data_IF_521936479511
#
_entry.id   IF_521936479511
#
_cell.length_a   1.000
_cell.length_b   1.000
_cell.length_c   1.000
_cell.angle_alpha   90.00
_cell.angle_beta   90.00
_cell.angle_gamma   90.00
#
_symmetry.space_group_name_H-M   'P 1'
#
loop_
_entity.id
_entity.type
_entity.pdbx_description
1 polymer ?
#
# COMPACT_ATOMS: atom_id res chain seq x y z
N UNK A 1 -14.69 33.06 -6.58
CA UNK A 1 -14.81 31.94 -5.96
C UNK A 1 -15.53 30.91 -6.24
N UNK A 2 -16.94 31.06 -6.21
CA UNK A 2 -17.63 29.75 -6.80
C UNK A 2 -17.14 29.46 -8.54
N UNK A 3 -16.78 29.81 -9.36
CA UNK A 3 -16.48 29.17 -10.26
C UNK A 3 -14.92 28.88 -10.41
N UNK A 4 -14.07 29.23 -9.51
CA UNK A 4 -12.98 28.52 -9.26
C UNK A 4 -12.84 27.23 -8.27
N UNK A 5 -14.22 27.46 -7.63
CA UNK A 5 -14.16 25.88 -6.76
C UNK A 5 -14.88 25.09 -7.73
N UNK A 6 -15.85 25.41 -8.81
CA UNK A 6 -16.38 24.33 -9.32
C UNK A 6 -15.30 24.09 -10.37
N UNK A 7 -14.45 24.61 -10.70
CA UNK A 7 -13.18 24.39 -11.94
C UNK A 7 -12.43 23.32 -11.07
N UNK A 8 -11.94 23.42 -9.86
CA UNK A 8 -11.41 22.46 -9.07
C UNK A 8 -12.10 20.71 -8.43
N UNK A 9 -13.29 21.23 -8.07
CA UNK A 9 -14.25 20.19 -8.26
C UNK A 9 -14.17 19.57 -9.30
N UNK A 10 -14.49 19.76 -10.74
CA UNK A 10 -14.32 19.25 -11.60
C UNK A 10 -13.04 18.72 -12.27
N UNK A 11 -11.67 18.84 -11.76
CA UNK A 11 -10.80 19.14 -12.38
C UNK A 11 -9.67 17.65 -11.13
N UNK A 12 -10.91 17.68 -10.32
CA UNK A 12 -10.48 16.84 -8.80
C UNK A 12 -10.89 15.44 -9.24
N UNK A 13 -12.70 15.96 -9.33
CA UNK A 13 -13.63 14.59 -9.65
C UNK A 13 -12.43 13.62 -10.57
N UNK A 14 -11.57 13.90 -11.58
CA UNK A 14 -10.92 13.13 -12.91
C UNK A 14 -9.76 12.51 -12.08
N UNK A 15 -9.60 12.44 -10.66
CA UNK A 15 -7.98 11.60 -9.91
C UNK A 15 -8.59 10.98 -8.94
N UNK A 16 -10.52 11.32 -8.73
CA UNK A 16 -10.81 11.12 -7.44
C UNK A 16 -11.04 9.54 -7.73
N UNK A 17 -11.77 8.72 -8.55
CA UNK A 17 -12.67 7.94 -8.62
C UNK A 17 -12.15 6.79 -9.67
N UNK A 18 -10.47 6.77 -9.92
CA UNK A 18 -9.53 5.59 -10.20
C UNK A 18 -8.83 4.90 -9.04
N UNK A 19 -9.52 5.26 -7.84
CA UNK A 19 -9.14 4.47 -6.62
C UNK A 19 -10.16 3.81 -5.60
N UNK A 20 -10.99 4.60 -5.41
CA UNK A 20 -11.88 4.71 -4.83
C UNK A 20 -12.37 3.28 -4.56
N UNK A 21 -12.86 2.40 -5.26
CA UNK A 21 -13.66 1.51 -5.82
C UNK A 21 -12.79 0.02 -6.01
N UNK A 22 -11.81 0.06 -6.37
CA UNK A 22 -10.90 -0.85 -6.75
C UNK A 22 -10.26 -1.12 -5.52
N UNK A 23 -9.91 -0.10 -4.67
CA UNK A 23 -8.84 -0.11 -3.81
C UNK A 23 -8.64 0.67 -2.35
N UNK A 24 -10.01 1.79 -2.11
CA UNK A 24 -10.45 2.29 -1.22
C UNK A 24 -11.34 1.95 -0.20
N UNK A 25 -12.32 0.73 -0.60
CA UNK A 25 -12.80 0.24 0.06
C UNK A 25 -11.69 -0.42 1.22
N UNK A 26 -10.56 -0.82 0.76
CA UNK A 26 -9.33 -1.19 1.53
C UNK A 26 -8.87 -0.54 2.83
N UNK A 27 -8.79 0.47 3.31
CA UNK A 27 -9.13 1.30 4.46
C UNK A 27 -8.94 0.93 5.87
N UNK A 28 -10.32 -0.06 5.87
CA UNK A 28 -10.72 -0.53 7.27
C UNK A 28 -9.87 -1.86 7.21
N UNK A 29 -9.56 -2.54 6.36
CA UNK A 29 -8.88 -3.90 6.31
C UNK A 29 -7.76 -4.00 6.70
N UNK A 30 -7.08 -2.80 6.45
CA UNK A 30 -5.65 -2.56 7.28
C UNK A 30 -5.06 -1.72 8.52
N UNK A 31 -6.16 -1.65 9.23
CA UNK A 31 -6.26 -1.28 10.85
C UNK A 31 -5.62 -2.51 11.71
N UNK A 32 -5.63 -3.80 11.47
CA UNK A 32 -5.29 -4.75 12.23
C UNK A 32 -4.03 -4.47 12.76
N UNK A 33 -3.16 -3.83 13.46
CA UNK A 33 -2.46 -4.04 14.45
C UNK A 33 -2.96 -3.15 15.93
N UNK A 34 -3.01 -4.38 17.05
CA UNK A 34 -2.59 -3.88 18.29
C UNK A 34 -1.86 -2.76 18.99
N UNK A 35 -3.03 -1.36 19.34
CA UNK A 35 -2.45 -0.20 19.45
C UNK A 35 -2.72 1.13 18.72
N UNK A 36 -3.29 1.26 18.38
CA UNK A 36 -3.92 2.79 17.53
C UNK A 36 -4.68 3.71 17.79
N UNK A 37 -5.73 3.98 18.98
CA UNK A 37 -5.66 4.86 19.76
C UNK A 37 -5.70 6.14 20.06
N UNK A 38 -3.52 6.57 19.71
CA UNK A 38 -2.90 7.17 19.74
C UNK A 38 -2.90 7.94 18.22
N UNK A 39 -3.49 6.93 17.09
CA UNK A 39 -3.36 7.55 16.12
C UNK A 39 -4.42 8.39 15.37
N UNK A 40 -5.71 7.56 15.65
CA UNK A 40 -6.68 8.91 16.03
C UNK A 40 -6.61 10.29 16.08
N UNK A 41 -5.83 9.92 17.47
CA UNK A 41 -5.42 11.41 17.95
C UNK A 41 -5.00 12.47 17.46
N UNK A 42 -3.75 11.97 16.95
CA UNK A 42 -3.00 12.42 15.89
C UNK A 42 -3.18 12.90 14.63
N UNK A 43 -4.20 12.57 13.86
CA UNK A 43 -4.91 12.41 12.83
C UNK A 43 -5.60 13.83 12.85
N UNK A 44 -6.61 13.48 14.09
CA UNK A 44 -7.16 14.77 14.66
C UNK A 44 -6.58 16.30 14.89
N UNK A 45 -5.55 15.57 15.60
CA UNK A 45 -4.93 17.16 15.67
C UNK A 45 -3.77 18.06 14.85
N UNK A 46 -3.46 17.08 13.56
CA UNK A 46 -2.68 17.64 12.32
C UNK A 46 -3.84 18.05 11.60
N UNK A 47 -5.03 17.92 11.21
CA UNK A 47 -6.36 17.96 10.34
C UNK A 47 -6.98 19.35 11.27
N UNK A 48 -6.88 19.38 12.76
CA UNK A 48 -6.89 20.91 13.15
C UNK A 48 -6.11 22.22 13.23
N UNK A 49 -4.95 21.72 13.07
CA UNK A 49 -3.82 22.49 13.10
C UNK A 49 -3.45 22.87 11.10
N UNK A 50 -4.18 22.27 10.62
CA UNK A 50 -3.93 22.53 9.47
C UNK A 50 -5.16 23.07 8.56
N UNK A 51 -6.28 22.58 9.09
CA UNK A 51 -7.86 23.62 8.44
C UNK A 51 -7.46 24.83 9.57
N UNK A 52 -6.97 25.01 10.27
CA UNK A 52 -7.31 25.92 11.31
C UNK A 52 -8.80 26.19 12.03
N UNK A 53 -8.81 24.43 12.17
CA UNK A 53 -9.90 24.74 12.97
C UNK A 53 -10.27 25.07 14.19
N UNK A 54 -11.55 25.99 14.80
CA UNK A 54 -12.19 26.51 15.91
C UNK A 54 -11.94 24.96 17.11
N UNK A 55 -12.16 25.76 18.02
CA UNK A 55 -12.27 24.60 19.50
C UNK A 55 -13.73 23.78 19.16
N UNK A 56 -14.62 24.79 18.40
CA UNK A 56 -15.75 24.20 18.09
C UNK A 56 -16.08 22.96 17.78
N UNK A 57 -15.33 22.91 16.25
CA UNK A 57 -15.18 22.72 14.85
C UNK A 57 -13.89 21.08 15.31
N UNK A 58 -13.06 21.54 15.89
CA UNK A 58 -12.44 20.37 16.64
C UNK A 58 -12.72 19.58 17.19
N UNK A 59 -13.73 20.12 18.48
CA UNK A 59 -14.29 18.85 19.57
C UNK A 59 -15.32 17.96 18.51
N UNK A 60 -16.21 18.79 17.48
CA UNK A 60 -17.22 17.76 16.76
C UNK A 60 -16.29 17.17 16.13
N UNK A 61 -15.49 17.21 15.24
CA UNK A 61 -14.42 16.53 14.59
C UNK A 61 -13.74 15.34 15.42
N UNK A 62 -13.56 15.72 16.96
CA UNK A 62 -13.18 14.69 17.56
C UNK A 62 -14.20 13.77 18.19
N UNK A 63 -15.23 14.28 18.24
CA UNK A 63 -16.68 13.20 18.63
C UNK A 63 -17.38 12.47 17.32
N UNK A 64 -16.99 13.36 16.41
CA UNK A 64 -17.04 12.45 15.24
C UNK A 64 -16.42 11.04 14.91
N UNK A 65 -15.33 11.36 15.44
CA UNK A 65 -13.91 10.32 15.31
C UNK A 65 -14.28 9.09 16.48
N UNK A 66 -14.99 9.56 17.20
CA UNK A 66 -15.13 9.18 18.47
C UNK A 66 -16.38 7.94 18.51
N UNK A 67 -17.39 8.49 17.57
CA UNK A 67 -18.48 7.82 17.32
C UNK A 67 -18.50 7.16 16.55
N UNK A 68 -17.67 7.27 15.55
CA UNK A 68 -17.83 6.38 14.28
C UNK A 68 -16.82 5.11 14.30
N UNK A 69 -15.72 6.11 15.36
CA UNK A 69 -14.12 5.01 15.41
C UNK A 69 -13.83 4.77 16.84
N UNK A 70 -14.42 4.89 18.15
CA UNK A 70 -14.34 5.01 18.88
C UNK A 70 -13.71 3.57 19.91
N UNK A 71 -14.40 2.69 19.62
CA UNK A 71 -14.12 1.76 20.05
C UNK A 71 -14.47 0.02 19.30
N UNK A 72 -14.28 0.55 17.76
CA UNK A 72 -14.47 -0.63 16.32
C UNK A 72 -13.73 0.33 15.65
N UNK A 73 -12.40 -0.21 15.74
CA UNK A 73 -11.57 0.17 15.10
C UNK A 73 -11.87 -0.58 13.43
N UNK A 74 -12.39 -0.93 13.36
CA UNK A 74 -13.28 -2.53 13.04
C UNK A 74 -14.49 -2.18 11.80
N UNK A 75 -15.17 -0.81 12.02
CA UNK A 75 -16.20 -0.39 11.10
C UNK A 75 -16.17 -0.43 9.91
N UNK A 76 -16.33 -1.64 8.79
CA UNK A 76 -16.12 -0.77 7.65
C UNK A 76 -16.62 0.02 6.76
N UNK A 77 -16.37 1.35 6.64
CA UNK A 77 -16.60 2.61 5.91
C UNK A 77 -17.12 3.43 6.63
N UNK A 78 -16.58 3.56 7.76
CA UNK A 78 -16.91 4.88 9.11
C UNK A 78 -16.33 5.99 8.67
N UNK A 79 -15.21 6.03 7.61
CA UNK A 79 -14.71 7.66 7.39
C UNK A 79 -15.74 8.22 6.62
N UNK A 80 -16.55 7.94 5.69
CA UNK A 80 -17.59 8.32 4.92
C UNK A 80 -18.45 8.72 5.77
N UNK A 81 -19.27 8.33 7.01
CA UNK A 81 -19.44 8.96 7.99
C UNK A 81 -18.75 10.81 8.41
N UNK A 82 -17.55 10.34 8.72
CA UNK A 82 -16.98 11.46 9.05
C UNK A 82 -16.43 12.50 8.16
N UNK A 83 -16.54 11.75 6.52
CA UNK A 83 -16.16 12.90 5.93
C UNK A 83 -17.53 13.74 5.40
N UNK A 84 -18.92 12.83 5.70
CA UNK A 84 -20.42 13.85 5.80
C UNK A 84 -19.95 14.76 6.95
N UNK A 85 -19.79 14.33 8.21
CA UNK A 85 -20.30 15.63 9.10
C UNK A 85 -18.92 16.28 8.97
N UNK A 86 -17.76 16.33 8.28
CA UNK A 86 -16.91 17.19 7.73
C UNK A 86 -17.67 18.12 6.49
N UNK A 87 -18.14 17.72 5.80
CA UNK A 87 -19.14 18.09 4.66
C UNK A 87 -19.94 19.58 4.87
N UNK A 88 -20.64 18.98 6.23
CA UNK A 88 -21.72 19.82 7.01
C UNK A 88 -21.09 21.23 7.77
N UNK A 89 -20.00 21.15 8.43
CA UNK A 89 -19.48 21.65 9.35
C UNK A 89 -17.96 22.29 8.63
N UNK A 90 -17.57 22.06 7.82
CA UNK A 90 -16.69 22.91 7.02
C UNK A 90 -16.93 24.13 6.63
N UNK A 91 -16.40 25.36 6.35
CA UNK A 91 -16.32 26.36 5.58
C UNK A 91 -15.88 26.17 4.18
N UNK A 92 -16.59 26.73 3.25
CA UNK A 92 -15.92 26.92 2.04
C UNK A 92 -14.42 27.33 1.55
N UNK A 93 -13.94 28.12 2.38
CA UNK A 93 -12.54 27.99 2.19
C UNK A 93 -11.56 26.92 2.90
N UNK A 94 -12.18 26.01 4.08
CA UNK A 94 -11.62 25.01 5.01
C UNK A 94 -12.13 24.14 3.31
N UNK A 95 -12.74 23.34 3.14
CA UNK A 95 -13.09 22.57 1.89
C UNK A 95 -11.98 23.12 0.86
N UNK A 96 -12.04 24.07 0.20
CA UNK A 96 -10.93 24.60 -0.72
C UNK A 96 -9.24 24.16 -0.33
N UNK A 97 -9.19 24.79 1.18
CA UNK A 97 -7.55 24.27 0.92
C UNK A 97 -7.50 22.56 1.17
N UNK A 98 -8.47 22.07 1.73
CA UNK A 98 -8.30 20.70 1.80
C UNK A 98 -8.37 19.75 0.31
N UNK A 99 -9.06 20.33 -0.17
CA UNK A 99 -8.98 19.51 -1.77
C UNK A 99 -7.97 20.35 -2.60
N UNK A 100 -7.43 21.62 -2.34
CA UNK A 100 -5.77 22.22 -3.01
C UNK A 100 -5.25 20.90 -2.86
N UNK A 101 -4.95 20.84 -1.68
CA UNK A 101 -3.62 19.92 -1.14
C UNK A 101 -3.88 18.34 -1.56
N UNK A 102 -5.00 17.98 -1.61
CA UNK A 102 -5.09 16.47 -2.01
C UNK A 102 -4.71 16.57 -3.45
N UNK A 103 -5.17 17.67 -4.60
CA UNK A 103 -4.32 18.00 -5.69
C UNK A 103 -3.17 17.85 -5.64
N UNK A 104 -2.33 18.57 -5.07
CA UNK A 104 -0.92 18.88 -5.19
C UNK A 104 -0.71 17.02 -4.51
N UNK A 105 -1.11 16.37 -3.48
CA UNK A 105 -0.73 14.91 -3.15
C UNK A 105 -1.27 13.65 -4.20
N UNK A 106 -2.24 14.05 -5.13
CA UNK A 106 -2.63 13.50 -6.24
C UNK A 106 -1.61 13.69 -7.79
N UNK A 107 -1.28 14.88 -7.77
CA UNK A 107 -0.17 15.25 -8.70
C UNK A 107 1.16 14.89 -8.03
N UNK A 108 1.46 14.66 -6.66
CA UNK A 108 3.10 14.30 -6.40
C UNK A 108 2.93 12.72 -6.09
N UNK A 109 1.98 12.23 -6.27
CA UNK A 109 1.74 10.50 -6.49
C UNK A 109 1.36 10.16 -7.67
N UNK A 110 1.32 11.03 -9.00
CA UNK A 110 0.98 11.37 -10.09
C UNK A 110 2.65 12.12 -10.60
N UNK A 111 3.39 12.30 -9.73
CA UNK A 111 4.81 12.72 -9.94
C UNK A 111 5.71 11.55 -10.63
N UNK A 112 6.65 12.12 -11.69
CA UNK A 112 6.92 11.09 -13.01
C UNK A 112 7.44 10.18 -12.68
N UNK A 113 6.67 9.16 -11.89
CA UNK A 113 7.29 7.53 -11.93
C UNK A 113 7.03 6.58 -13.48
N UNK A 114 6.30 6.97 -14.11
CA UNK A 114 6.32 6.73 -15.44
C UNK A 114 6.83 8.05 -16.34
N UNK A 115 8.17 8.12 -16.19
CA UNK A 115 9.03 9.24 -17.21
C UNK A 115 9.20 8.49 -18.31
N UNK A 116 8.75 8.90 -19.39
CA UNK A 116 9.23 8.18 -20.92
C UNK A 116 10.38 8.99 -21.12
N UNK A 117 11.65 8.31 -21.80
CA UNK A 117 13.03 8.53 -21.40
C UNK A 117 13.50 9.02 -19.97
N UNK A 118 14.03 7.68 -19.97
CA UNK A 118 15.23 7.77 -19.05
C UNK A 118 16.21 8.00 -19.91
N UNK A 119 16.96 9.40 -19.68
CA UNK A 119 18.14 9.84 -19.84
C UNK A 119 18.58 9.26 -18.92
N UNK A 120 19.49 8.34 -19.40
CA UNK A 120 20.70 7.45 -18.86
C UNK A 120 21.90 8.66 -17.64
N UNK A 121 21.23 8.46 -16.72
CA UNK A 121 22.03 8.79 -15.49
C UNK A 121 22.74 7.50 -15.47
N UNK A 122 24.48 7.66 -15.93
CA UNK A 122 25.70 7.20 -15.96
C UNK A 122 25.56 6.92 -14.44
N UNK A 123 25.18 5.93 -13.60
CA UNK A 123 25.75 5.33 -12.43
C UNK A 123 25.09 6.01 -11.57
N UNK A 124 24.18 5.58 -10.30
CA UNK A 124 23.57 5.93 -9.55
C UNK A 124 21.95 5.30 -8.79
N UNK A 125 22.41 3.95 -8.40
CA UNK A 125 21.42 3.61 -7.41
C UNK A 125 20.10 4.23 -7.18
N UNK A 126 18.76 3.75 -7.51
CA UNK A 126 17.72 4.41 -6.95
C UNK A 126 16.74 3.19 -7.26
N UNK A 127 16.96 1.75 -7.28
CA UNK A 127 15.88 1.09 -6.80
C UNK A 127 15.97 0.93 -4.79
N UNK A 128 14.60 1.07 -4.54
CA UNK A 128 14.61 0.65 -2.87
C UNK A 128 15.95 -0.65 -3.04
N UNK A 129 16.94 -0.42 -2.47
CA UNK A 129 17.39 -1.47 -1.56
C UNK A 129 16.65 -1.54 -0.76
N UNK A 130 15.60 -2.64 -0.64
CA UNK A 130 15.67 -3.51 0.37
C UNK A 130 16.36 -4.52 0.80
N UNK A 131 17.30 -4.14 1.72
CA UNK A 131 18.12 -5.17 2.49
C UNK A 131 18.42 -6.46 1.73
N UNK A 132 19.09 -6.79 1.11
CA UNK A 132 19.06 -8.11 0.38
C UNK A 132 18.99 -9.04 1.58
N UNK A 133 18.39 -9.94 2.26
CA UNK A 133 18.60 -10.67 3.21
C UNK A 133 17.00 -10.49 4.72
N UNK A 134 16.57 -11.57 4.40
CA UNK A 134 15.31 -11.60 5.52
C UNK A 134 14.21 -10.72 4.48
N UNK A 135 13.34 -11.35 4.37
CA UNK A 135 12.52 -12.36 4.51
C UNK A 135 11.48 -12.94 2.86
N UNK A 136 11.96 -12.85 2.11
CA UNK A 136 11.73 -13.26 0.78
C UNK A 136 11.90 -14.68 0.21
N UNK A 137 12.87 -14.98 1.15
CA UNK A 137 13.48 -16.39 0.33
C UNK A 137 13.12 -18.04 1.58
N UNK A 138 12.53 -17.58 2.34
CA UNK A 138 12.03 -18.79 3.43
C UNK A 138 10.71 -18.88 3.66
N UNK A 139 10.00 -19.41 2.65
CA UNK A 139 8.80 -19.49 3.12
C UNK A 139 8.49 -20.61 3.82
N UNK A 140 7.62 -21.53 4.68
CA UNK A 140 7.42 -22.42 5.49
C UNK A 140 8.31 -23.20 5.83
N UNK A 141 9.62 -23.32 5.52
CA UNK A 141 11.08 -23.60 5.72
C UNK A 141 12.01 -23.05 6.53
N UNK A 142 11.41 -21.47 6.95
CA UNK A 142 12.17 -20.65 7.88
C UNK A 142 11.39 -21.09 9.57
N UNK A 143 10.35 -21.70 9.41
CA UNK A 143 9.29 -22.24 10.36
C UNK A 143 9.48 -23.81 10.56
N UNK A 144 10.12 -24.32 10.09
CA UNK A 144 10.92 -25.76 10.31
C UNK A 144 12.12 -25.77 11.22
N UNK A 145 12.38 -26.56 12.26
CA UNK A 145 13.96 -26.68 12.87
C UNK A 145 14.54 -27.86 11.54
N UNK A 146 15.89 -26.35 11.22
CA UNK A 146 17.10 -27.41 10.39
C UNK A 146 18.32 -27.56 10.74
N UNK A 147 18.90 -28.92 10.87
CA UNK A 147 20.32 -28.87 11.03
C UNK A 147 21.20 -28.17 10.43
N UNK A 148 22.62 -27.76 11.22
CA UNK A 148 22.92 -27.09 10.98
C UNK A 148 24.36 -27.39 9.20
N UNK A 149 24.11 -28.38 9.24
CA UNK A 149 24.35 -29.04 7.68
C UNK A 149 23.29 -28.46 6.75
N UNK A 150 22.03 -28.60 6.95
CA UNK A 150 20.95 -28.65 6.09
C UNK A 150 20.70 -27.16 5.84
N UNK A 151 21.00 -25.85 6.95
CA UNK A 151 21.57 -24.74 7.02
C UNK A 151 22.37 -24.24 5.78
N UNK A 152 23.81 -25.18 6.15
CA UNK A 152 24.52 -25.04 5.25
C UNK A 152 24.24 -25.20 3.56
N UNK A 153 24.07 -26.51 3.09
CA UNK A 153 23.45 -27.00 2.05
C UNK A 153 22.60 -26.22 1.15
N UNK A 154 21.53 -25.71 2.22
CA UNK A 154 20.63 -24.28 1.13
C UNK A 154 21.16 -22.84 1.11
N UNK A 155 21.94 -22.78 2.12
CA UNK A 155 22.86 -21.53 1.48
C UNK A 155 23.40 -21.64 0.52
N UNK A 156 24.36 -22.79 0.20
CA UNK A 156 25.33 -23.01 -1.38
C UNK A 156 23.89 -22.94 -2.27
N UNK A 157 22.58 -23.94 -2.16
CA UNK A 157 21.88 -24.00 -3.42
C UNK A 157 21.43 -21.98 -4.04
N UNK A 158 20.92 -21.37 -2.43
CA UNK A 158 20.98 -20.39 -2.61
C UNK A 158 22.27 -19.70 -3.15
N UNK A 159 23.10 -19.43 -2.96
CA UNK A 159 24.66 -18.82 -3.83
C UNK A 159 24.64 -19.33 -5.00
N UNK A 160 24.45 -20.61 -5.23
CA UNK A 160 24.65 -20.95 -6.84
C UNK A 160 23.29 -20.48 -7.78
N UNK A 161 22.44 -20.10 -7.47
CA UNK A 161 21.35 -19.35 -7.94
C UNK A 161 21.42 -18.41 -8.30
N UNK A 162 22.02 -17.31 -7.31
CA UNK A 162 22.49 -16.02 -6.80
C UNK A 162 22.34 -15.18 -8.63
N UNK A 163 23.55 -15.90 -9.19
CA UNK A 163 24.27 -15.22 -10.57
C UNK A 163 23.41 -16.04 -11.48
N UNK A 164 22.05 -16.53 -11.43
CA UNK A 164 21.19 -17.29 -12.58
C UNK A 164 19.86 -16.00 -12.27
N UNK A 165 19.67 -15.84 -11.58
CA UNK A 165 18.50 -14.21 -10.89
C UNK A 165 19.27 -13.16 -11.79
N UNK A 166 20.12 -12.78 -11.25
CA UNK A 166 21.00 -11.41 -11.81
C UNK A 166 21.25 -11.61 -13.39
N UNK A 167 21.46 -12.83 -14.12
CA UNK A 167 21.92 -12.66 -15.45
C UNK A 167 19.75 -12.80 -15.76
N UNK A 168 19.07 -13.45 -15.83
CA UNK A 168 17.78 -12.66 -15.51
C UNK A 168 17.40 -11.47 -15.68
N UNK A 169 17.54 -11.11 -14.55
CA UNK A 169 17.07 -9.02 -14.02
C UNK A 169 17.91 -8.52 -15.43
N UNK A 170 19.21 -8.97 -15.49
CA UNK A 170 19.64 -7.76 -16.37
C UNK A 170 19.22 -8.75 -17.77
N UNK A 171 18.23 -9.51 -18.58
CA UNK A 171 17.67 -9.24 -19.70
C UNK A 171 16.23 -8.23 -20.00
N UNK A 172 16.55 -7.47 -18.57
CA UNK A 172 15.17 -5.80 -18.60
C UNK A 172 15.19 -5.09 -20.02
N UNK A 173 16.15 -5.42 -20.74
CA UNK A 173 15.98 -3.91 -21.93
C UNK A 173 16.06 -4.83 -23.16
N UNK A 174 15.51 -6.67 -23.17
CA UNK A 174 15.61 -7.43 -23.96
C UNK A 174 14.03 -8.20 -24.45
N UNK A 175 14.12 -8.31 -23.32
CA UNK A 175 12.60 -9.39 -23.07
C UNK A 175 11.56 -7.95 -21.94
N UNK A 176 10.29 -8.77 -22.16
CA UNK A 176 9.11 -8.41 -21.92
C UNK A 176 8.72 -8.46 -20.14
N UNK A 177 8.39 -8.04 -19.61
CA UNK A 177 8.36 -7.85 -18.07
C UNK A 177 7.55 -9.52 -17.82
N UNK A 178 6.57 -10.06 -18.54
CA UNK A 178 6.06 -11.53 -18.60
C UNK A 178 6.94 -12.62 -18.88
N UNK A 179 8.00 -12.43 -19.42
CA UNK A 179 8.81 -13.36 -19.86
C UNK A 179 9.87 -13.46 -19.03
N UNK A 180 10.44 -12.61 -18.55
CA UNK A 180 11.35 -12.08 -17.02
C UNK A 180 10.39 -12.90 -15.91
N UNK A 181 8.90 -12.18 -15.58
CA UNK A 181 8.21 -13.12 -14.40
C UNK A 181 8.35 -14.44 -14.68
N UNK A 182 7.91 -14.91 -16.01
CA UNK A 182 7.73 -16.80 -16.44
C UNK A 182 9.42 -17.32 -15.90
N UNK A 183 10.40 -16.75 -16.58
CA UNK A 183 12.05 -17.21 -16.19
C UNK A 183 12.13 -16.88 -14.77
N UNK A 184 11.50 -16.13 -13.92
CA UNK A 184 12.08 -16.10 -12.89
C UNK A 184 11.57 -17.16 -11.58
N UNK A 185 10.05 -17.43 -12.14
CA UNK A 185 9.24 -18.72 -11.65
C UNK A 185 9.58 -19.98 -12.19
N UNK A 186 10.49 -20.18 -12.95
CA UNK A 186 10.69 -21.32 -13.63
C UNK A 186 12.03 -21.96 -12.47
N UNK A 187 12.75 -20.65 -12.39
CA UNK A 187 13.88 -20.58 -11.58
C UNK A 187 13.62 -20.88 -10.25
N UNK A 188 12.38 -20.35 -9.76
CA UNK A 188 11.77 -20.22 -8.15
C UNK A 188 11.73 -22.02 -7.59
N UNK A 189 10.88 -22.44 -9.30
CA UNK A 189 10.27 -23.94 -8.93
C UNK A 189 11.65 -24.80 -8.69
N UNK A 190 12.89 -24.39 -9.32
CA UNK A 190 14.39 -25.24 -9.57
C UNK A 190 14.62 -25.43 -8.15
N UNK A 191 14.74 -24.14 -7.91
CA UNK A 191 15.65 -23.64 -6.13
C UNK A 191 14.52 -24.40 -5.17
N UNK A 192 13.18 -24.66 -5.25
CA UNK A 192 12.37 -25.06 -4.31
C UNK A 192 12.69 -26.27 -4.16
N UNK A 193 12.59 -26.99 -5.58
CA UNK A 193 12.95 -28.87 -5.34
C UNK A 193 13.97 -29.12 -4.78
N UNK A 194 15.40 -28.75 -5.24
CA UNK A 194 16.46 -28.63 -4.37
C UNK A 194 16.92 -28.01 -2.95
N UNK A 195 15.90 -27.54 -2.42
CA UNK A 195 15.91 -27.31 -1.46
C UNK A 195 14.84 -28.74 -0.36
N UNK A 196 14.31 -28.89 -1.24
CA UNK A 196 12.85 -30.01 -0.92
C UNK A 196 13.19 -31.29 -0.81
N UNK A 197 14.66 -31.24 -1.81
CA UNK A 197 15.51 -32.27 -1.75
C UNK A 197 16.37 -32.21 -0.47
N UNK A 198 17.09 -31.73 0.78
CA UNK A 198 17.65 -31.49 1.62
C UNK A 198 16.83 -31.52 3.01
N UNK A 199 15.54 -31.50 2.89
CA UNK A 199 14.93 -32.25 3.96
C UNK A 199 14.22 -33.25 4.00
N UNK A 200 14.54 -33.78 5.29
CA UNK A 200 13.64 -35.49 5.90
C UNK A 200 12.37 -35.10 5.80
N UNK A 201 11.65 -36.86 5.67
CA UNK A 201 10.00 -36.45 5.40
C UNK A 201 9.53 -36.02 6.55
N UNK A 202 9.93 -35.87 7.62
CA UNK A 202 8.95 -35.46 8.98
C UNK A 202 9.26 -33.52 8.64
N UNK A 203 10.30 -33.09 7.99
CA UNK A 203 10.47 -31.59 7.63
C UNK A 203 9.52 -31.38 6.46
N UNK A 204 9.48 -32.00 5.84
CA UNK A 204 8.34 -31.97 4.45
C UNK A 204 7.21 -32.01 4.88
N UNK A 205 6.30 -32.94 5.36
CA UNK A 205 5.16 -32.86 6.01
C UNK A 205 4.60 -31.96 6.93
N UNK A 206 5.79 -31.19 7.75
CA UNK A 206 5.55 -30.10 8.39
C UNK A 206 5.40 -28.80 7.67
N UNK A 207 5.98 -28.89 6.76
CA UNK A 207 6.56 -27.93 5.16
C UNK A 207 5.10 -27.24 4.61
N UNK A 208 4.79 -28.16 4.63
CA UNK A 208 3.09 -28.91 3.69
C UNK A 208 1.70 -28.40 4.47
N UNK A 209 2.21 -28.68 5.87
CA UNK A 209 0.99 -28.73 6.59
C UNK A 209 0.85 -26.76 6.94
N UNK A 210 2.56 -26.06 6.74
CA UNK A 210 2.52 -25.27 7.34
C UNK A 210 2.05 -24.16 5.77
N UNK A 211 2.13 -24.93 4.72
CA UNK A 211 1.42 -24.43 3.36
C UNK A 211 -0.14 -24.29 3.60
N UNK A 212 -0.44 -25.21 3.99
CA UNK A 212 -2.08 -25.78 4.02
C UNK A 212 -2.83 -24.58 5.27
N UNK A 213 -2.13 -24.65 5.88
CA UNK A 213 -2.66 -23.17 7.37
C UNK A 213 -2.19 -21.92 6.82
N UNK A 214 -1.60 -21.39 5.85
CA UNK A 214 -0.80 -20.62 5.08
C UNK A 214 -2.52 -20.28 3.87
N UNK A 215 -2.55 -21.02 3.63
CA UNK A 215 -3.94 -21.46 2.16
C UNK A 215 -4.77 -21.33 3.04
N UNK A 216 -5.59 -21.07 4.20
CA UNK A 216 -6.42 -21.24 4.91
C UNK A 216 -6.42 -19.72 5.50
N UNK A 217 -5.69 -19.88 6.09
CA UNK A 217 -5.72 -17.89 6.42
C UNK A 217 -5.98 -16.92 5.06
N UNK A 218 -5.03 -17.28 4.60
CA UNK A 218 -5.30 -16.35 3.07
C UNK A 218 -6.60 -16.33 2.59
N UNK A 219 -7.14 -17.92 2.54
CA UNK A 219 -8.78 -18.08 1.88
C UNK A 219 -9.87 -17.13 2.97
N UNK A 220 -9.28 -17.03 4.38
CA UNK A 220 -10.02 -16.15 5.59
C UNK A 220 -10.25 -14.95 5.55
N UNK A 221 -8.77 -14.30 5.65
CA UNK A 221 -8.43 -13.01 4.87
C UNK A 221 -9.14 -12.18 3.60
N UNK A 222 -8.87 -13.11 2.86
CA UNK A 222 -9.60 -12.83 1.47
C UNK A 222 -11.30 -12.71 1.56
N UNK A 223 -11.73 -13.79 2.30
CA UNK A 223 -13.45 -13.61 2.71
C UNK A 223 -13.38 -12.67 3.28
N UNK A 224 -13.17 -12.27 4.43
CA UNK A 224 -12.94 -11.23 5.58
C UNK A 224 -13.14 -10.07 4.75
N UNK A 225 -11.67 -9.50 3.65
CA UNK A 225 -11.88 -8.22 3.01
C UNK A 225 -12.90 -8.31 2.37
N UNK A 226 -13.31 -9.37 1.64
CA UNK A 226 -14.06 -9.11 0.48
C UNK A 226 -16.16 -8.60 1.71
N UNK A 227 -16.30 -8.85 2.20
CA UNK A 227 -17.05 -8.97 3.24
C UNK A 227 -17.00 -7.30 3.92
N UNK A 228 -15.94 -7.13 4.44
CA UNK A 228 -15.40 -5.90 4.63
C UNK A 228 -15.47 -4.47 3.58
N UNK A 229 -15.21 -4.82 2.36
CA UNK A 229 -15.59 -4.01 0.88
C UNK A 229 -16.99 -3.65 0.43
N UNK A 230 -17.64 -4.73 1.07
CA UNK A 230 -19.19 -5.01 0.77
C UNK A 230 -19.85 -4.46 1.94
N UNK A 231 -19.22 -4.00 3.10
CA UNK A 231 -19.90 -3.21 3.57
C UNK A 231 -19.82 -2.14 3.52
N UNK A 232 -18.07 -1.61 3.35
CA UNK A 232 -17.75 0.04 3.30
C UNK A 232 -18.61 0.16 1.85
N UNK A 233 -18.71 -0.44 1.18
CA UNK A 233 -19.34 -0.19 -0.24
C UNK A 233 -21.53 0.68 0.09
N UNK A 234 -21.54 -0.04 1.24
CA UNK A 234 -23.42 -0.16 1.40
C UNK A 234 -23.60 1.37 2.69
N UNK A 235 -21.87 1.64 3.41
CA UNK A 235 -21.97 2.75 4.33
C UNK A 235 -21.90 3.70 3.04
N UNK A 236 -20.89 3.75 2.09
CA UNK A 236 -21.35 4.38 1.34
C UNK A 236 -21.93 5.15 0.25
N UNK A 237 -22.99 4.36 0.02
CA UNK A 237 -24.34 4.25 -1.41
C UNK A 237 -24.94 4.94 0.27
N UNK A 238 -25.30 4.89 1.53
CA UNK A 238 -25.81 5.43 2.67
C UNK A 238 -26.02 6.99 2.33
N UNK A 239 -24.27 6.64 2.98
CA UNK A 239 -24.33 8.45 3.15
C UNK A 239 -23.80 9.07 2.29
N UNK A 240 -23.54 8.64 0.53
CA UNK A 240 -23.91 9.84 -0.30
C UNK A 240 -25.57 9.73 -0.98
N UNK A 241 -26.02 9.24 -0.40
CA UNK A 241 -27.55 8.67 -0.39
C UNK A 241 -27.87 8.46 -1.99
N UNK A 242 -26.78 8.06 -2.81
CA UNK A 242 -26.97 7.06 -4.01
C UNK A 242 -28.53 6.40 -4.28
N UNK A 243 -28.98 7.06 -5.42
CA UNK A 243 -30.44 6.26 -5.49
C UNK A 243 -29.57 5.30 -6.62
N UNK A 244 -30.80 3.77 -6.70
CA UNK A 244 -30.36 2.99 -7.29
C UNK A 244 -29.70 2.95 -9.17
N UNK A 245 -30.18 4.30 -9.91
CA UNK A 245 -29.63 4.07 -11.10
C UNK A 245 -28.16 5.12 -11.10
N UNK A 246 -28.13 5.72 -9.73
CA UNK A 246 -26.77 6.17 -9.58
C UNK A 246 -25.77 4.61 -9.04
N UNK A 247 -25.89 3.84 -8.54
CA UNK A 247 -25.33 2.78 -8.10
C UNK A 247 -25.36 1.94 -9.91
N UNK A 248 -25.86 1.62 -10.21
CA UNK A 248 -25.87 1.28 -11.74
C UNK A 248 -24.92 1.62 -12.39
N UNK A 249 -24.93 2.78 -12.50
CA UNK A 249 -23.83 3.57 -13.15
C UNK A 249 -22.47 3.25 -12.66
N UNK A 250 -22.33 3.56 -11.40
CA UNK A 250 -21.14 3.31 -10.82
C UNK A 250 -20.39 2.62 -11.27
N UNK A 251 -21.28 1.33 -10.81
CA UNK A 251 -20.90 -0.41 -11.06
C UNK A 251 -21.14 -0.14 -12.83
N UNK A 252 -21.23 -0.14 -13.69
CA UNK A 252 -21.08 0.28 -15.35
C UNK A 252 -19.06 1.06 -15.42
N UNK A 253 -19.25 1.52 -14.34
CA UNK A 253 -18.34 2.52 -14.64
C UNK A 253 -17.09 1.91 -14.41
N UNK A 254 -17.08 1.15 -13.12
CA UNK A 254 -16.41 0.14 -13.16
C UNK A 254 -15.47 -0.77 -13.90
N UNK A 255 -16.98 -1.29 -14.39
CA UNK A 255 -16.84 -2.49 -15.56
C UNK A 255 -15.38 -1.90 -16.62
N UNK A 256 -16.21 -0.71 -17.20
CA UNK A 256 -15.72 -0.23 -18.10
C UNK A 256 -13.81 0.20 -17.63
N UNK A 257 -13.37 0.64 -16.37
CA UNK A 257 -12.22 0.78 -16.27
C UNK A 257 -11.75 -0.25 -16.15
N UNK A 258 -12.42 -1.23 -15.57
CA UNK A 258 -11.22 -2.64 -16.26
C UNK A 258 -10.94 -2.58 -17.50
N UNK A 259 -11.79 -2.61 -18.02
CA UNK A 259 -11.68 -2.69 -19.85
C UNK A 259 -10.75 -1.69 -19.89
N UNK A 260 -10.77 -0.32 -19.66
CA UNK A 260 -9.69 0.52 -20.40
C UNK A 260 -8.59 -0.13 -19.82
N UNK A 261 -7.77 -0.35 -18.68
CA UNK A 261 -6.87 -1.28 -17.73
C UNK A 261 -6.31 -1.87 -18.91
N UNK A 262 -7.34 -2.86 -19.76
CA UNK A 262 -6.98 -3.86 -20.42
C UNK A 262 -6.30 -3.34 -21.64
N UNK A 263 -7.25 -2.40 -22.21
CA UNK A 263 -6.78 -1.79 -23.66
C UNK A 263 -5.35 -1.06 -23.19
N UNK A 264 -5.00 -0.60 -22.44
CA UNK A 264 -3.37 -0.06 -21.92
C UNK A 264 -2.70 -1.00 -21.58
N UNK A 265 -2.62 -2.07 -21.24
CA UNK A 265 -1.87 -3.29 -20.78
C UNK A 265 -1.46 -4.05 -22.16
N UNK A 266 -2.50 -4.20 -23.51
CA UNK A 266 -2.88 -4.46 -25.01
C UNK A 266 -1.73 -3.96 -25.81
N UNK A 267 -2.38 -2.23 -25.45
CA UNK A 267 -0.83 -1.87 -26.06
C UNK A 267 0.47 -1.89 -25.89
N UNK A 268 0.71 -2.28 -24.38
CA UNK A 268 2.26 -2.21 -23.70
C UNK A 268 2.28 -3.73 -24.24
N UNK A 269 2.12 -4.29 -24.53
CA UNK A 269 2.39 -5.71 -24.85
C UNK A 269 2.61 -6.18 -26.31
N UNK A 270 1.43 -5.38 -26.72
CA UNK A 270 1.97 -4.99 -28.65
C UNK A 270 3.20 -4.25 -28.75
N UNK A 271 3.69 -3.38 -27.88
CA UNK A 271 4.57 -2.54 -27.92
C UNK A 271 4.54 -1.56 -28.62
N UNK A 272 3.56 -0.85 -28.47
CA UNK A 272 3.14 0.37 -28.38
C UNK A 272 4.13 1.66 -28.19
N UNK A 273 4.61 2.84 -28.88
CA UNK A 273 5.51 3.65 -28.36
C UNK A 273 4.79 4.10 -27.13
N UNK A 274 5.55 5.15 -26.31
CA UNK A 274 4.88 5.39 -25.18
C UNK A 274 4.06 7.15 -25.64
N UNK A 275 4.29 7.78 -26.50
CA UNK A 275 3.27 8.74 -26.74
C UNK A 275 1.62 8.05 -27.15
N UNK A 276 1.67 7.38 -27.74
CA UNK A 276 0.75 6.12 -28.54
C UNK A 276 -0.19 5.87 -27.07
N UNK A 277 0.67 5.34 -25.80
CA UNK A 277 0.22 4.50 -24.27
C UNK A 277 -0.50 6.17 -23.71
N UNK A 278 0.39 6.95 -23.85
CA UNK A 278 -0.18 8.20 -23.11
C UNK A 278 -1.23 8.85 -23.84
N UNK A 279 -1.03 9.09 -24.98
CA UNK A 279 -2.39 9.29 -25.18
C UNK A 279 -3.73 8.91 -25.03
N UNK A 280 -3.95 7.91 -24.98
CA UNK A 280 -4.33 6.54 -24.98
C UNK A 280 -4.97 6.68 -23.22
N UNK A 281 -4.02 6.76 -22.90
CA UNK A 281 -4.17 6.50 -21.23
C UNK A 281 -5.27 7.83 -20.95
N UNK A 282 -4.60 9.36 -21.56
CA UNK A 282 -5.52 10.43 -21.24
C UNK A 282 -6.62 10.36 -21.56
N UNK A 283 -6.96 10.04 -22.83
CA UNK A 283 -8.37 9.80 -23.46
C UNK A 283 -9.09 9.06 -22.53
N UNK A 284 -8.90 7.76 -22.08
CA UNK A 284 -9.67 7.18 -21.22
C UNK A 284 -9.53 7.55 -19.79
N UNK A 285 -8.62 8.76 -19.40
CA UNK A 285 -9.05 9.70 -17.99
C UNK A 285 -10.02 10.37 -18.18
N UNK A 286 -10.33 11.40 -19.33
CA UNK A 286 -11.22 11.99 -19.63
C UNK A 286 -12.43 11.70 -19.90
N UNK A 287 -12.60 10.91 -20.71
CA UNK A 287 -13.87 9.64 -20.44
C UNK A 287 -14.69 9.64 -19.19
N UNK A 288 -13.48 9.17 -18.29
CA UNK A 288 -13.84 8.36 -17.10
C UNK A 288 -14.58 10.04 -16.08
N UNK A 289 -13.30 10.97 -16.55
CA UNK A 289 -14.02 12.43 -15.69
C UNK A 289 -15.23 12.51 -16.03
N UNK A 290 -15.55 12.47 -17.19
CA UNK A 290 -17.10 12.78 -17.80
C UNK A 290 -18.44 12.17 -16.81
N UNK A 291 -17.67 11.26 -17.24
CA UNK A 291 -18.69 9.63 -16.58
C UNK A 291 -19.02 9.79 -15.38
N UNK A 292 -18.14 10.45 -14.51
CA UNK A 292 -18.33 10.39 -13.02
C UNK A 292 -18.78 11.82 -12.60
N UNK A 293 -18.32 12.83 -13.13
CA UNK A 293 -19.22 14.05 -13.01
C UNK A 293 -20.43 14.47 -13.57
N UNK A 294 -21.38 12.84 -14.25
CA UNK A 294 -22.60 12.94 -14.78
C UNK A 294 -23.24 12.10 -13.88
N UNK A 295 -22.55 11.14 -12.95
CA UNK A 295 -23.11 10.74 -11.82
C UNK A 295 -23.33 11.05 -10.47
N UNK A 296 -22.42 12.19 -9.78
CA UNK A 296 -22.54 12.01 -8.51
C UNK A 296 -23.05 13.85 -8.64
N UNK A 297 -23.51 14.03 -7.77
CA UNK A 297 -23.89 15.97 -7.66
C UNK A 297 -23.01 16.78 -6.50
N UNK A 298 -22.69 17.88 -6.58
CA UNK A 298 -21.77 18.32 -5.81
C UNK A 298 -21.38 18.20 -4.74
N UNK A 299 -22.62 17.39 -3.92
CA UNK A 299 -22.77 17.65 -2.57
C UNK A 299 -21.68 16.15 -2.27
N UNK A 300 -22.07 15.28 -2.88
CA UNK A 300 -21.59 13.60 -2.81
C UNK A 300 -19.98 14.33 -3.53
N UNK A 301 -20.08 14.98 -4.58
CA UNK A 301 -18.49 14.91 -4.41
C UNK A 301 -17.78 15.36 -3.48
N UNK A 302 -18.34 16.90 -2.53
CA UNK A 302 -17.33 17.40 -2.03
C UNK A 302 -16.89 15.82 -0.77
N UNK A 303 -18.06 15.20 -0.11
CA UNK A 303 -18.04 14.23 0.84
C UNK A 303 -16.99 13.12 0.36
N UNK A 304 -17.14 12.84 -1.13
CA UNK A 304 -15.89 11.79 -1.72
C UNK A 304 -14.77 12.22 -1.26
N UNK A 305 -14.61 13.62 -2.10
CA UNK A 305 -13.67 14.21 -1.69
C UNK A 305 -12.48 14.58 -0.11
N UNK A 306 -13.43 14.67 1.18
CA UNK A 306 -13.15 14.32 1.84
C UNK A 306 -12.45 13.75 2.54
N UNK A 307 -13.95 12.18 2.05
CA UNK A 307 -13.22 10.83 2.40
C UNK A 307 -11.95 10.67 2.01
N UNK A 308 -11.31 10.88 0.58
CA UNK A 308 -10.02 10.69 -0.24
C UNK A 308 -8.96 11.34 0.92
N UNK A 309 -9.10 12.37 1.45
CA UNK A 309 -8.46 13.15 1.71
C UNK A 309 -8.21 12.46 3.65
N UNK A 310 -8.77 12.00 3.76
CA UNK A 310 -8.87 11.25 5.23
C UNK A 310 -8.03 9.72 5.30
N UNK A 311 -8.26 9.04 3.97
CA UNK A 311 -7.79 7.56 4.08
C UNK A 311 -6.85 8.00 3.05
N UNK A 312 -6.27 8.80 2.04
CA UNK A 312 -4.34 8.87 1.97
C UNK A 312 -3.99 9.26 3.60
N UNK A 313 -4.46 10.03 4.18
CA UNK A 313 -3.99 10.16 5.45
C UNK A 313 -3.57 9.43 6.27
N UNK A 314 -4.58 8.40 6.49
CA UNK A 314 -4.00 7.06 6.97
C UNK A 314 -3.47 5.97 6.60
N UNK A 315 -3.51 6.34 5.11
CA UNK A 315 -2.33 5.13 4.57
C UNK A 315 -1.01 5.55 4.76
N UNK A 316 -0.99 7.12 4.69
CA UNK A 316 0.74 7.68 4.72
C UNK A 316 1.47 7.57 5.87
N UNK A 317 0.43 7.43 6.81
CA UNK A 317 0.94 6.83 8.65
C UNK A 317 1.67 5.41 8.64
N UNK A 318 1.13 4.52 7.59
CA UNK A 318 1.74 3.30 7.45
C UNK A 318 3.05 3.58 7.05
N UNK A 319 3.62 4.05 5.76
CA UNK A 319 4.74 4.21 5.10
C UNK A 319 5.73 4.88 6.18
N UNK A 320 4.89 5.12 7.58
CA UNK A 320 6.28 5.63 8.37
C UNK A 320 6.54 4.92 9.39
N UNK A 321 5.44 4.17 10.15
CA UNK A 321 5.38 3.30 11.21
C UNK A 321 6.45 2.14 11.74
N UNK A 322 6.38 1.52 10.08
CA UNK A 322 8.15 0.49 10.12
C UNK A 322 9.33 1.07 10.26
N UNK A 323 9.45 1.96 10.78
CA UNK A 323 10.64 2.11 11.31
C UNK A 323 10.64 2.72 12.02
N UNK A 324 10.99 1.87 13.26
CA UNK A 324 11.12 1.61 14.63
C UNK A 324 10.15 1.00 15.98
N UNK A 325 10.18 -0.63 15.56
CA UNK A 325 10.15 -1.28 16.89
C UNK A 325 10.91 -0.83 17.82
N UNK A 326 10.37 -0.92 19.23
CA UNK A 326 11.48 -0.94 20.06
C UNK A 326 11.69 -2.31 20.86
N UNK A 327 12.76 -2.51 19.87
CA UNK A 327 13.50 -4.14 20.04
C UNK A 327 14.85 -3.92 19.54
N UNK A 328 15.72 -2.80 19.32
CA UNK A 328 17.12 -2.30 19.36
C UNK A 328 18.12 -1.95 20.51
N UNK A 329 17.72 -3.04 22.00
CA UNK A 329 18.31 -2.64 23.06
C UNK A 329 18.76 -3.59 23.92
N UNK A 330 19.24 -4.72 22.79
CA UNK A 330 19.99 -6.28 23.48
C UNK A 330 21.13 -6.24 22.95
N UNK A 331 22.29 -5.94 24.04
CA UNK A 331 23.91 -6.27 24.32
C UNK A 331 24.35 -6.06 23.13
N UNK A 332 25.29 -4.76 23.18
CA UNK A 332 26.56 -4.64 23.12
C UNK A 332 27.20 -5.90 24.56
N UNK A 333 27.27 -6.53 23.87
CA UNK A 333 28.49 -7.42 25.33
C UNK A 333 30.13 -7.17 25.09
N UNK A 334 30.04 -6.29 26.44
CA UNK A 334 31.60 -6.22 26.88
C UNK A 334 31.79 -7.39 26.95
N UNK A 335 32.99 -8.29 26.01
CA UNK A 335 33.90 -9.26 26.18
C UNK A 335 35.20 -8.88 26.60
N UNK A 336 35.15 -9.16 28.09
CA UNK A 336 36.26 -9.27 28.93
C UNK A 336 37.09 -10.48 28.36
N UNK A 337 38.39 -10.11 28.44
CA UNK A 337 39.51 -10.85 28.11
C UNK A 337 39.94 -11.16 29.97
N UNK A 338 39.57 -12.06 30.58
CA UNK A 338 40.25 -13.31 31.56
C UNK A 338 41.37 -13.90 31.20
N UNK A 339 42.58 -12.61 31.58
CA UNK A 339 43.83 -13.35 31.32
C UNK A 339 44.91 -13.14 33.32
N UNK A 340 44.72 -14.18 34.14
CA UNK A 340 45.23 -13.83 35.25
C UNK A 340 46.76 -14.72 34.52
N UNK A 341 47.83 -14.26 35.28
CA UNK A 341 48.94 -14.27 34.68
C UNK A 341 49.89 -13.45 35.62
N UNK A 342 50.73 -13.88 36.54
CA UNK A 342 51.08 -12.76 38.03
C UNK A 342 52.36 -12.02 37.36
N UNK A 343 52.67 -10.96 38.17
CA UNK A 343 53.44 -9.83 38.10
C UNK A 343 54.65 -10.65 38.86
N UNK A 344 55.99 -9.96 38.40
CA UNK A 344 57.10 -9.29 39.41
C UNK A 344 57.44 -8.12 39.34
N UNK A 345 57.94 -7.51 40.24
CA UNK A 345 59.07 -7.09 40.35
C UNK A 345 58.48 -5.15 40.84
N UNK A 346 58.11 -4.83 41.98
CA UNK A 346 58.94 -3.80 42.22
C UNK A 346 60.30 -3.37 42.28
N UNK A 347 60.82 -2.39 41.89
CA UNK A 347 62.09 -1.37 41.79
C UNK A 347 63.03 -1.62 42.97
N UNK A 348 64.19 -1.42 42.20
CA UNK A 348 65.34 -1.07 42.55
C UNK A 348 66.38 -1.16 41.28
N UNK A 349 66.56 0.20 41.91
CA UNK A 349 67.57 1.27 41.13
C UNK A 349 67.61 3.07 40.50
#
# INVERSE_FOLDING_TARGET
>A
MKTTFKSILSRIATSLMLVLFLTACDTSSSLSGDDDSGSLAESVSFLVSDLGLSASETAALTDSFAKFGGDSDKDPGFLWYVAAEMQATLTEEQKARLFQRLEQSNDRGQGPGMRPGGQQRPNGQGMRQGKPGQDSNGGGISQIELTDDQKAQIKTIHESYKPQFEAILSQRDSLTRDEIKTQIEALREQVRAEVEGVLTDDQKAQLDQLKADAEARRAEHELEREANREAAKLVMIEVLGLTDDEVAAMDALHASREADRQTIQDLIDTGADRETVQAAAEELRAAHEEAVAAILDETQLEITMIYKALAQRMQNRKGKGGKGGPDGQRGRGQGGPRAGGPGPGATNG
#
